data_IF_927990690173
#
_entry.id   IF_927990690173
#
_cell.length_a   1.000
_cell.length_b   1.000
_cell.length_c   1.000
_cell.angle_alpha   90.00
_cell.angle_beta   90.00
_cell.angle_gamma   90.00
#
_symmetry.space_group_name_H-M   'P 1'
#
loop_
_entity.id
_entity.type
_entity.pdbx_description
1 polymer ?
#
# COMPACT_ATOMS: atom_id res chain seq x y z
N UNK A 1 -10.51 16.31 24.36
CA UNK A 1 -10.80 15.78 23.41
C UNK A 1 -11.14 14.50 24.12
N UNK A 2 -12.06 13.76 24.11
CA UNK A 2 -12.52 12.21 24.25
C UNK A 2 -10.94 11.52 23.50
N UNK A 3 -10.77 10.46 24.22
CA UNK A 3 -10.25 9.21 23.42
C UNK A 3 -11.12 8.84 22.41
N UNK A 4 -12.52 8.62 22.39
CA UNK A 4 -12.60 8.05 21.05
C UNK A 4 -12.95 9.31 19.99
N UNK A 5 -13.10 10.34 20.41
CA UNK A 5 -12.75 11.82 19.53
C UNK A 5 -11.18 11.74 18.91
N UNK A 6 -10.42 11.52 19.39
CA UNK A 6 -9.33 11.42 19.36
C UNK A 6 -9.25 10.07 18.11
N UNK A 7 -9.88 8.73 18.64
CA UNK A 7 -9.72 7.72 17.91
C UNK A 7 -10.19 8.02 16.46
N UNK A 8 -12.03 8.59 16.24
CA UNK A 8 -12.30 9.16 14.95
C UNK A 8 -11.38 10.12 14.29
N UNK A 9 -10.13 11.02 14.84
CA UNK A 9 -9.67 11.73 13.91
C UNK A 9 -8.31 10.97 13.41
N UNK A 10 -7.93 9.93 14.21
CA UNK A 10 -6.99 8.76 13.80
C UNK A 10 -7.26 8.08 12.43
N UNK A 11 -8.28 7.75 12.61
CA UNK A 11 -9.09 6.96 11.61
C UNK A 11 -9.58 7.97 10.27
N UNK A 12 -9.62 8.95 10.33
CA UNK A 12 -10.09 9.95 9.00
C UNK A 12 -8.83 10.56 8.41
N UNK A 13 -7.91 10.51 9.23
CA UNK A 13 -6.77 10.86 8.88
C UNK A 13 -6.04 9.45 8.16
N UNK A 14 -6.28 8.51 8.77
CA UNK A 14 -5.77 6.65 7.72
C UNK A 14 -6.50 6.37 6.42
N UNK A 15 -8.19 7.26 6.62
CA UNK A 15 -8.96 7.08 5.28
C UNK A 15 -8.37 7.89 4.45
N UNK A 16 -8.11 8.98 4.81
CA UNK A 16 -7.34 10.33 3.90
C UNK A 16 -6.39 9.41 2.97
N UNK A 17 -5.36 9.08 3.72
CA UNK A 17 -4.17 8.80 3.33
C UNK A 17 -4.26 7.28 2.48
N UNK A 18 -5.15 6.49 2.81
CA UNK A 18 -5.68 5.15 1.99
C UNK A 18 -6.12 5.59 0.42
N UNK A 19 -7.11 7.02 0.55
CA UNK A 19 -7.64 7.21 -0.38
C UNK A 19 -6.57 8.66 -1.19
N UNK A 20 -5.43 8.99 -0.59
CA UNK A 20 -4.49 9.16 -1.56
C UNK A 20 -3.69 8.47 -2.23
N UNK A 21 -3.11 7.31 -1.64
CA UNK A 21 -2.46 6.41 -1.71
C UNK A 21 -3.16 5.78 -3.36
N UNK A 22 -3.76 5.40 -3.41
CA UNK A 22 -5.13 5.01 -4.39
C UNK A 22 -4.87 5.71 -5.41
N UNK A 23 -5.32 7.09 -5.18
CA UNK A 23 -5.37 8.06 -6.35
C UNK A 23 -3.92 8.46 -7.00
N UNK A 24 -2.44 7.80 -5.92
CA UNK A 24 -1.11 7.88 -6.45
C UNK A 24 -1.24 6.70 -7.49
N UNK A 25 -1.97 5.43 -7.07
CA UNK A 25 -1.55 4.38 -8.12
C UNK A 25 -2.30 4.26 -9.43
N UNK A 26 -3.77 5.11 -9.33
CA UNK A 26 -4.67 5.44 -10.53
C UNK A 26 -3.96 6.07 -11.18
N UNK A 27 -3.12 7.36 -11.03
CA UNK A 27 -3.02 8.06 -11.60
C UNK A 27 -1.31 7.23 -12.75
N UNK A 28 -0.80 6.72 -11.84
CA UNK A 28 0.60 6.33 -12.13
C UNK A 28 0.33 5.25 -13.43
N UNK A 29 -0.88 4.49 -12.96
CA UNK A 29 -1.63 3.40 -14.05
C UNK A 29 -1.62 3.90 -14.80
N UNK A 30 -2.34 5.10 -15.35
CA UNK A 30 -2.58 5.97 -16.77
C UNK A 30 -1.31 6.07 -17.23
N UNK A 31 -0.49 6.30 -16.77
CA UNK A 31 0.91 7.05 -17.37
C UNK A 31 1.74 5.88 -17.72
N UNK A 32 1.83 4.59 -16.58
CA UNK A 32 2.68 3.47 -17.46
C UNK A 32 2.17 2.76 -18.62
N UNK A 33 3.32 2.41 -19.39
CA UNK A 33 3.07 1.93 -20.58
C UNK A 33 2.14 0.40 -20.26
N UNK A 34 1.91 -0.13 -21.63
CA UNK A 34 1.49 -1.82 -21.51
C UNK A 34 2.62 -2.49 -21.13
N UNK A 35 2.13 -3.39 -19.74
CA UNK A 35 3.19 -4.66 -19.15
C UNK A 35 3.11 -5.19 -17.97
N UNK A 36 3.75 -5.95 -17.37
CA UNK A 36 3.41 -6.69 -16.45
C UNK A 36 2.94 -5.73 -15.24
N UNK A 37 3.44 -4.66 -14.61
CA UNK A 37 3.30 -3.44 -14.25
C UNK A 37 2.06 -3.11 -13.61
N UNK A 38 1.63 -2.92 -14.99
CA UNK A 38 -0.43 -2.77 -14.74
C UNK A 38 -1.07 -3.74 -14.55
N UNK A 39 -0.70 -5.06 -14.20
CA UNK A 39 -1.71 -5.72 -13.55
C UNK A 39 -1.45 -5.38 -12.13
N UNK A 40 -0.17 -5.60 -11.66
CA UNK A 40 0.15 -5.21 -10.20
C UNK A 40 -0.49 -4.01 -9.45
N UNK A 41 -0.45 -2.87 -10.10
CA UNK A 41 -0.97 -1.60 -10.31
C UNK A 41 -2.72 -2.04 -9.74
N UNK A 42 -3.03 -2.61 -11.08
CA UNK A 42 -4.51 -3.02 -10.67
C UNK A 42 -5.16 -3.77 -9.57
N UNK A 43 -4.02 -4.95 -9.24
CA UNK A 43 -4.54 -5.36 -7.86
C UNK A 43 -3.77 -4.66 -6.99
N UNK A 44 -3.40 -3.95 -6.88
CA UNK A 44 -3.02 -2.73 -5.36
C UNK A 44 -4.14 -1.66 -5.46
N UNK A 45 -4.64 -0.91 -6.29
CA UNK A 45 -5.94 -0.33 -6.37
C UNK A 45 -7.21 -0.60 -5.60
N UNK A 46 -7.41 -2.85 -5.99
CA UNK A 46 -8.35 -3.29 -5.42
C UNK A 46 -8.06 -3.05 -4.18
N UNK A 47 -7.12 -3.72 -4.10
CA UNK A 47 -6.92 -3.74 -1.92
C UNK A 47 -6.84 -2.20 -1.71
N UNK A 48 -6.51 -1.36 -1.82
CA UNK A 48 -6.88 -0.26 -1.53
C UNK A 48 -8.06 0.36 -1.46
N UNK A 49 -9.06 0.24 -2.62
CA UNK A 49 -10.55 -0.12 -1.81
C UNK A 49 -11.00 -0.95 -1.19
N UNK A 50 -10.36 -2.34 -0.83
CA UNK A 50 -10.91 -2.67 0.60
C UNK A 50 -10.42 -2.49 2.22
N UNK A 51 -8.92 -1.56 1.68
CA UNK A 51 -8.80 -0.13 3.38
C UNK A 51 -9.47 0.50 3.74
N UNK A 52 -9.78 1.47 2.06
CA UNK A 52 -10.86 2.79 2.59
C UNK A 52 -12.15 1.88 2.74
N UNK A 53 -12.58 0.64 2.69
CA UNK A 53 -14.38 0.68 2.92
C UNK A 53 -13.84 0.15 4.24
N UNK A 54 -12.76 -1.12 4.83
CA UNK A 54 -12.49 -1.65 6.39
C UNK A 54 -12.23 -0.24 6.79
N UNK A 55 -11.83 0.94 7.07
CA UNK A 55 -11.34 1.21 7.67
C UNK A 55 -13.01 2.86 7.73
N UNK A 56 -13.27 3.10 6.40
CA UNK A 56 -14.70 3.59 6.64
C UNK A 56 -15.80 3.14 7.59
N UNK A 57 -15.89 2.03 7.32
CA UNK A 57 -17.17 0.92 8.45
C UNK A 57 -16.54 0.89 9.79
N UNK A 58 -15.18 1.30 10.52
CA UNK A 58 -14.64 1.84 11.44
C UNK A 58 -15.06 2.80 11.75
N UNK A 59 -15.04 3.88 11.01
CA UNK A 59 -15.45 5.26 11.29
C UNK A 59 -16.84 5.39 11.67
N UNK A 60 -17.90 5.16 10.75
CA UNK A 60 -19.15 4.63 10.70
C UNK A 60 -19.43 4.34 12.23
N UNK A 61 -19.40 3.43 12.46
CA UNK A 61 -19.31 2.66 13.60
C UNK A 61 -18.97 4.00 15.20
N UNK A 62 -17.88 4.01 14.80
CA UNK A 62 -17.05 5.21 16.07
C UNK A 62 -17.83 6.24 16.22
N UNK A 63 -18.56 6.67 14.94
CA UNK A 63 -19.41 8.06 14.87
C UNK A 63 -20.41 8.29 15.38
N UNK A 64 -21.30 6.51 15.11
CA UNK A 64 -22.61 6.45 15.60
C UNK A 64 -22.30 5.93 17.54
N UNK A 65 -21.31 6.27 18.02
CA UNK A 65 -21.05 5.14 19.39
C UNK A 65 -20.52 4.07 19.19
N UNK A 66 -20.48 3.55 18.88
CA UNK A 66 -20.03 1.80 18.52
C UNK A 66 -18.98 2.11 19.08
N UNK A 67 -18.34 0.61 19.36
CA UNK A 67 -16.97 0.29 19.26
C UNK A 67 -16.69 -0.39 17.78
N UNK A 68 -15.09 -0.42 18.15
CA UNK A 68 -14.63 -1.23 16.49
C UNK A 68 -15.19 -2.60 16.92
N UNK A 69 -15.95 -3.31 16.29
CA UNK A 69 -16.17 -5.27 15.73
C UNK A 69 -15.27 -5.45 14.85
N UNK A 70 -14.15 -5.94 14.98
CA UNK A 70 -13.69 -6.86 14.06
C UNK A 70 -14.22 -8.40 13.45
N UNK A 71 -15.03 -8.95 14.39
CA UNK A 71 -16.08 -9.69 13.38
C UNK A 71 -16.66 -9.34 12.27
N UNK A 72 -17.45 -8.16 11.74
CA UNK A 72 -17.71 -7.85 10.81
C UNK A 72 -16.90 -7.53 9.96
N UNK A 73 -16.04 -7.14 10.27
CA UNK A 73 -14.73 -6.92 8.85
C UNK A 73 -13.69 -7.94 8.64
N UNK A 74 -14.08 -9.20 9.14
CA UNK A 74 -13.47 -10.43 8.61
C UNK A 74 -13.70 -10.73 7.21
N UNK A 75 -14.49 -10.60 6.87
CA UNK A 75 -14.71 -10.24 5.10
C UNK A 75 -13.27 -9.60 4.70
N UNK A 76 -12.92 -8.87 4.77
CA UNK A 76 -11.29 -7.97 4.11
C UNK A 76 -10.11 -8.49 4.60
N UNK A 77 -10.31 -9.71 5.35
CA UNK A 77 -8.98 -10.51 5.76
C UNK A 77 -8.33 -10.96 4.40
N UNK A 78 -7.43 -10.32 3.72
CA UNK A 78 -6.42 -10.66 2.58
C UNK A 78 -5.82 -11.63 2.31
N UNK A 79 -5.96 -12.87 2.46
CA UNK A 79 -4.31 -13.73 1.90
C UNK A 79 -3.73 -13.48 1.49
N UNK A 80 -2.02 -12.90 1.60
CA UNK A 80 -1.10 -12.53 0.92
C UNK A 80 -1.29 -12.49 -0.69
N UNK A 81 -1.42 -11.34 -1.44
CA UNK A 81 -1.56 -11.64 -2.80
C UNK A 81 -0.19 -11.62 -3.49
N UNK A 82 0.31 -12.83 -4.47
CA UNK A 82 1.03 -13.03 -5.48
C UNK A 82 0.75 -11.95 -6.36
N UNK A 83 1.42 -10.46 -5.99
CA UNK A 83 1.14 -9.32 -6.90
C UNK A 83 2.16 -9.86 -8.70
N UNK A 84 3.14 -10.36 -8.41
CA UNK A 84 3.75 -11.14 -9.47
C UNK A 84 3.86 -12.32 -9.92
N UNK A 85 3.79 -13.07 -10.76
CA UNK A 85 4.31 -14.23 -10.86
C UNK A 85 5.46 -14.21 -11.87
N UNK A 86 6.77 -14.85 -11.19
CA UNK A 86 8.20 -14.71 -11.97
C UNK A 86 8.13 -14.61 -12.75
N UNK A 87 7.43 -14.87 -13.98
CA UNK A 87 7.68 -14.36 -15.60
C UNK A 87 7.19 -12.72 -15.76
N UNK A 88 6.27 -12.20 -14.41
CA UNK A 88 5.80 -10.90 -14.61
C UNK A 88 6.89 -10.02 -14.30
N UNK A 89 7.23 -10.43 -13.26
CA UNK A 89 8.52 -9.96 -12.46
C UNK A 89 9.80 -9.63 -13.55
N UNK A 90 10.15 -10.64 -14.04
CA UNK A 90 11.22 -10.72 -15.24
C UNK A 90 10.66 -9.48 -16.67
N UNK A 91 10.31 -10.04 -16.89
CA UNK A 91 9.66 -9.03 -17.68
C UNK A 91 9.21 -7.56 -17.48
N UNK A 92 9.00 -7.22 -16.81
CA UNK A 92 8.99 -5.88 -16.03
C UNK A 92 10.60 -5.12 -15.94
N UNK A 93 11.10 -6.15 -15.55
CA UNK A 93 12.67 -5.73 -15.23
C UNK A 93 13.20 -5.48 -16.37
N UNK A 94 12.79 -6.39 -17.63
CA UNK A 94 13.80 -6.14 -18.89
C UNK A 94 13.37 -5.25 -19.63
N UNK A 95 11.91 -4.36 -18.88
CA UNK A 95 11.11 -4.03 -19.73
C UNK A 95 11.81 -1.99 -19.50
N UNK A 96 12.39 -2.30 -17.71
CA UNK A 96 12.57 -0.78 -17.25
C UNK A 96 14.28 -0.42 -17.78
N UNK A 97 14.94 -1.65 -18.05
CA UNK A 97 16.42 -1.48 -18.50
C UNK A 97 16.72 -1.27 -20.01
N UNK A 98 15.66 -1.97 -20.81
CA UNK A 98 15.62 -1.62 -22.26
C UNK A 98 14.91 -0.26 -22.51
N UNK A 99 14.00 -0.20 -21.97
CA UNK A 99 13.33 0.86 -22.23
C UNK A 99 13.47 2.37 -21.81
N UNK A 100 13.75 3.24 -22.03
CA UNK A 100 13.88 4.76 -21.39
C UNK A 100 12.73 5.00 -20.20
N UNK A 101 12.96 3.54 -19.60
CA UNK A 101 11.55 4.05 -18.48
C UNK A 101 11.89 4.31 -17.33
N UNK A 102 12.67 5.62 -16.68
CA UNK A 102 12.94 6.27 -16.25
C UNK A 102 11.94 6.65 -15.15
N UNK A 103 10.54 7.10 -15.83
CA UNK A 103 9.32 7.67 -15.14
C UNK A 103 8.69 6.63 -13.99
N UNK A 104 8.75 5.06 -14.88
CA UNK A 104 8.54 4.35 -13.53
C UNK A 104 9.28 4.13 -12.76
N UNK A 105 10.44 4.40 -13.06
CA UNK A 105 11.39 4.29 -11.52
C UNK A 105 11.46 5.10 -10.39
N UNK A 106 10.81 5.79 -10.78
CA UNK A 106 9.72 7.34 -9.53
C UNK A 106 9.04 7.09 -9.66
N UNK A 107 7.89 6.39 -9.95
CA UNK A 107 6.73 5.53 -9.37
C UNK A 107 7.09 4.64 -8.24
N UNK A 108 7.65 3.37 -8.63
CA UNK A 108 8.22 2.82 -7.75
C UNK A 108 8.56 3.26 -6.75
N UNK A 109 9.62 4.16 -6.33
CA UNK A 109 10.13 4.63 -5.42
C UNK A 109 9.66 5.45 -4.22
N UNK A 110 8.31 6.18 -5.18
CA UNK A 110 7.74 7.52 -4.51
C UNK A 110 6.45 6.17 -3.86
N UNK A 111 6.25 5.15 -4.32
CA UNK A 111 4.94 4.08 -3.93
C UNK A 111 5.54 3.22 -2.46
N UNK A 112 6.96 3.19 -3.05
CA UNK A 112 7.78 2.51 -1.52
C UNK A 112 8.32 3.56 -0.47
N UNK A 113 7.65 4.63 -0.94
CA UNK A 113 7.69 5.74 0.40
C UNK A 113 6.48 5.97 1.17
N UNK A 114 5.15 5.73 0.65
CA UNK A 114 4.02 5.81 0.88
C UNK A 114 3.48 4.34 1.92
N UNK A 115 3.78 3.58 0.77
CA UNK A 115 3.50 2.43 1.84
C UNK A 115 4.48 2.17 2.97
N UNK A 116 5.52 2.03 3.00
CA UNK A 116 6.52 2.21 4.16
C UNK A 116 6.32 3.53 5.71
N UNK A 117 5.46 4.69 4.64
CA UNK A 117 5.25 5.52 5.92
C UNK A 117 3.56 5.29 6.25
N UNK A 118 2.74 4.71 5.74
CA UNK A 118 1.38 3.84 6.00
C UNK A 118 1.58 2.88 6.76
N UNK A 119 2.44 1.97 6.54
CA UNK A 119 3.45 0.77 7.23
C UNK A 119 2.99 1.06 8.70
N UNK A 120 4.76 2.18 9.04
CA UNK A 120 4.70 3.00 10.50
C UNK A 120 3.88 3.44 10.67
N UNK A 121 3.10 4.15 10.13
CA UNK A 121 1.95 5.14 10.97
C UNK A 121 1.26 4.17 11.63
N UNK A 122 0.63 2.72 10.97
CA UNK A 122 -0.44 1.82 11.42
C UNK A 122 0.59 1.16 12.72
N UNK A 123 1.42 1.00 12.42
CA UNK A 123 2.21 0.25 13.56
C UNK A 123 2.69 0.94 15.09
N UNK A 124 2.92 2.14 14.52
CA UNK A 124 2.57 3.26 15.87
C UNK A 124 0.77 3.70 16.28
N UNK A 125 0.08 3.50 15.27
CA UNK A 125 -1.41 3.82 15.87
C UNK A 125 -1.80 2.21 16.64
N UNK A 126 -1.40 1.18 16.40
CA UNK A 126 -1.56 -0.22 16.99
C UNK A 126 -1.15 -0.49 18.21
N UNK A 127 0.06 0.45 18.66
CA UNK A 127 1.47 0.53 19.95
C UNK A 127 0.64 1.20 20.91
N UNK A 128 -0.25 2.34 20.06
CA UNK A 128 -0.77 3.41 21.20
C UNK A 128 -1.96 3.29 21.41
N UNK A 129 -2.86 2.31 20.97
CA UNK A 129 -4.93 1.60 20.91
C UNK A 129 -4.61 0.50 21.68
N UNK A 130 -5.44 -0.11 22.32
CA UNK A 130 -5.36 -1.05 23.29
C UNK A 130 -7.00 -1.81 22.13
N UNK A 131 -6.81 -3.31 22.63
CA UNK A 131 -8.34 -4.15 22.38
C UNK A 131 -8.18 -4.16 20.86
N UNK A 132 -9.83 -3.63 20.22
CA UNK A 132 -9.95 -4.12 18.94
C UNK A 132 -9.28 -3.37 17.81
N UNK A 133 -9.31 -2.03 18.72
CA UNK A 133 -8.81 -0.58 17.81
C UNK A 133 -7.12 -1.00 17.44
N UNK A 134 -6.49 -1.80 18.00
CA UNK A 134 -5.21 -2.14 17.92
C UNK A 134 -4.94 -3.44 17.00
N UNK A 135 -5.66 -4.40 17.22
CA UNK A 135 -5.72 -5.44 16.73
C UNK A 135 -6.12 -4.59 14.98
N UNK A 136 -7.24 -3.94 14.70
CA UNK A 136 -7.33 -3.31 13.39
C UNK A 136 -6.31 -2.87 12.79
N UNK A 137 -5.34 -1.26 13.65
CA UNK A 137 -4.11 -0.97 13.41
C UNK A 137 -3.35 -1.77 12.87
N UNK A 138 -2.90 -3.18 13.46
CA UNK A 138 -1.93 -4.15 13.53
C UNK A 138 -2.37 -5.07 11.73
N UNK A 139 -3.65 -5.08 11.74
CA UNK A 139 -4.02 -5.76 10.69
C UNK A 139 -3.18 -4.84 9.18
N UNK A 140 -3.87 -3.51 9.10
CA UNK A 140 -3.50 -2.66 8.47
C UNK A 140 -2.20 -2.00 7.72
N UNK A 141 -1.28 -2.14 9.18
CA UNK A 141 -0.17 -2.17 9.41
C UNK A 141 1.09 -3.61 8.20
N UNK A 142 0.39 -4.74 8.47
CA UNK A 142 0.65 -5.74 7.71
C UNK A 142 0.46 -5.78 6.59
N UNK A 143 -1.09 -5.39 6.14
CA UNK A 143 -1.13 -5.22 4.32
C UNK A 143 -0.08 -4.05 3.89
N UNK A 144 -0.40 -2.70 4.18
CA UNK A 144 1.09 -1.83 4.36
C UNK A 144 2.34 -2.24 4.18
N UNK A 145 2.57 -3.32 4.90
CA UNK A 145 4.00 -4.10 5.21
C UNK A 145 3.93 -4.62 3.66
N UNK A 146 3.20 -5.51 3.40
CA UNK A 146 3.48 -6.24 2.16
C UNK A 146 3.60 -5.44 0.62
N UNK A 147 2.72 -4.34 1.10
CA UNK A 147 2.65 -3.39 -0.16
C UNK A 147 4.36 -3.16 -0.10
N UNK A 148 4.91 -2.54 0.94
CA UNK A 148 6.27 -1.67 1.23
C UNK A 148 7.15 -3.25 0.49
N UNK A 149 7.44 -4.46 1.18
CA UNK A 149 8.70 -5.07 0.81
C UNK A 149 8.19 -5.45 -0.70
N UNK A 150 6.95 -5.26 -1.34
CA UNK A 150 6.88 -5.09 -3.09
C UNK A 150 7.46 -4.52 -3.47
N UNK A 151 7.34 -3.17 -3.13
CA UNK A 151 7.89 -2.07 -3.99
C UNK A 151 9.44 -1.76 -3.65
N UNK A 152 9.88 -2.27 -2.43
CA UNK A 152 11.20 -2.59 -2.15
C UNK A 152 11.96 -3.06 -3.03
N UNK A 153 11.41 -4.59 -3.26
CA UNK A 153 11.87 -5.56 -3.68
C UNK A 153 12.19 -4.75 -5.13
N UNK A 154 10.93 -4.75 -6.10
CA UNK A 154 11.61 -3.76 -7.64
C UNK A 154 12.16 -2.87 -7.21
N UNK A 155 12.38 -1.60 -6.28
CA UNK A 155 13.22 -0.80 -6.15
C UNK A 155 14.78 -1.36 -6.33
N UNK A 156 14.71 -2.28 -5.35
CA UNK A 156 16.44 -2.52 -5.32
C UNK A 156 16.83 -3.23 -6.59
N UNK A 157 15.65 -4.38 -7.04
CA UNK A 157 16.61 -5.08 -7.98
C UNK A 157 16.52 -3.98 -9.55
N UNK A 158 16.02 -3.11 -9.68
CA UNK A 158 16.09 -1.81 -10.81
C UNK A 158 17.63 -1.39 -10.55
N UNK A 159 17.39 -0.72 -9.13
CA UNK A 159 18.88 -0.15 -9.02
C UNK A 159 20.06 -1.15 -8.73
N UNK A 160 19.75 -1.75 -8.91
CA UNK A 160 21.26 -3.00 -9.15
C UNK A 160 21.00 -3.05 -10.63
N UNK A 161 20.40 -3.16 -11.42
CA UNK A 161 20.14 -3.06 -12.78
C UNK A 161 21.07 -2.26 -13.37
N UNK A 162 20.79 -1.04 -12.96
CA UNK A 162 21.42 -0.02 -13.47
C UNK A 162 22.64 0.11 -12.78
N UNK A 163 22.95 -0.05 -12.06
CA UNK A 163 24.60 -0.15 -11.20
C UNK A 163 25.38 -1.39 -11.81
N UNK A 164 24.85 -2.38 -12.25
CA UNK A 164 25.45 -3.32 -12.95
C UNK A 164 25.93 -3.00 -14.54
N UNK A 165 25.25 -2.16 -14.87
CA UNK A 165 25.16 -1.47 -16.83
C UNK A 165 26.76 -1.31 -16.81
N UNK A 166 27.43 -1.49 -18.04
CA UNK A 166 28.77 -0.90 -18.51
C UNK A 166 28.19 0.58 -17.89
N UNK A 167 29.19 1.68 -17.55
CA UNK A 167 29.01 3.21 -17.15
C UNK A 167 30.33 3.67 -18.31
N UNK A 168 30.78 3.24 -19.30
CA UNK A 168 31.67 3.52 -20.00
C UNK A 168 33.25 3.36 -19.74
N UNK A 169 33.62 2.51 -20.18
CA UNK A 169 35.30 2.25 -20.23
C UNK A 169 36.04 1.66 -21.49
#
# INVERSE_FOLDING_TARGET
MSTKENLIKVYEYALNQEQTGMSFFQTSLERMGIGAAVNAFKQLIKEEEKHILFISRILDNLKQGAEVDLAEVQEFVLEPTDYFNDRAKSEFLEQCVIGSMVPDVTVFNTAWLIEKDLSEFYGNAARNTDGPESEAFAMLARWEKAHENFFKEYRDKISESYASMPWGG
#
